data_IF_248122205590
#
_entry.id   IF_248122205590
#
_cell.length_a   1.000
_cell.length_b   1.000
_cell.length_c   1.000
_cell.angle_alpha   90.00
_cell.angle_beta   90.00
_cell.angle_gamma   90.00
#
_symmetry.space_group_name_H-M   'P 1'
#
loop_
_entity.id
_entity.type
_entity.pdbx_description
1 polymer ?
#
# COMPACT_ATOMS: atom_id res chain seq x y z
N UNK A 1 4.29 -6.61 -11.03
CA UNK A 1 5.57 -5.18 -10.85
C UNK A 1 6.84 -6.26 -9.74
N UNK A 2 6.73 -7.49 -9.33
CA UNK A 2 7.55 -8.28 -9.34
C UNK A 2 8.42 -8.57 -10.56
N UNK A 3 8.36 -8.78 -11.72
CA UNK A 3 8.74 -8.72 -13.05
C UNK A 3 10.05 -7.83 -13.49
N UNK A 4 9.94 -6.44 -13.32
CA UNK A 4 10.69 -5.11 -13.70
C UNK A 4 11.79 -5.94 -13.00
N UNK A 5 12.09 -5.48 -11.74
CA UNK A 5 13.06 -5.68 -11.13
C UNK A 5 13.86 -7.59 -11.29
N UNK A 6 12.82 -8.87 -11.99
CA UNK A 6 13.48 -9.80 -12.06
C UNK A 6 13.62 -10.02 -13.67
N UNK A 7 13.26 -9.09 -14.68
CA UNK A 7 13.44 -9.37 -16.18
C UNK A 7 14.72 -8.13 -16.60
N UNK A 8 15.20 -7.14 -15.51
CA UNK A 8 16.94 -6.88 -15.46
C UNK A 8 17.90 -7.81 -15.21
N UNK A 9 17.69 -8.41 -13.76
CA UNK A 9 18.66 -9.42 -13.05
C UNK A 9 18.43 -10.63 -14.33
N UNK A 10 17.49 -11.35 -14.86
CA UNK A 10 16.97 -12.03 -16.01
C UNK A 10 18.35 -11.99 -17.40
N UNK A 11 17.69 -10.73 -17.75
CA UNK A 11 18.73 -10.04 -18.88
C UNK A 11 20.40 -10.00 -18.45
N UNK A 12 20.66 -9.01 -17.44
CA UNK A 12 21.81 -9.04 -16.76
C UNK A 12 22.69 -10.05 -16.48
N UNK A 13 22.01 -11.46 -16.18
CA UNK A 13 22.77 -12.76 -16.34
C UNK A 13 22.63 -13.24 -17.46
N UNK A 14 22.11 -13.42 -18.47
CA UNK A 14 22.32 -13.97 -19.50
C UNK A 14 23.32 -13.34 -20.59
N UNK A 15 23.35 -12.05 -20.22
CA UNK A 15 24.63 -10.96 -20.68
C UNK A 15 25.57 -11.31 -19.95
N UNK A 16 25.98 -12.24 -19.51
CA UNK A 16 27.16 -12.64 -19.12
C UNK A 16 27.66 -13.89 -19.46
N UNK A 17 26.86 -14.76 -20.13
CA UNK A 17 27.00 -15.70 -20.86
C UNK A 17 26.85 -16.20 -21.98
N UNK A 18 26.91 -14.93 -22.65
CA UNK A 18 25.94 -15.08 -23.70
C UNK A 18 25.60 -13.30 -24.75
N UNK A 19 26.06 -13.21 -25.87
CA UNK A 19 25.33 -12.02 -26.31
C UNK A 19 23.50 -11.96 -26.51
N UNK A 20 22.50 -10.59 -25.99
CA UNK A 20 21.30 -11.55 -26.33
C UNK A 20 21.14 -10.02 -27.42
N UNK A 21 20.20 -10.17 -28.16
CA UNK A 21 19.81 -9.30 -29.25
C UNK A 21 18.28 -8.74 -28.03
N UNK A 22 18.67 -7.67 -27.34
CA UNK A 22 17.63 -7.02 -26.66
C UNK A 22 16.65 -6.93 -27.04
N UNK A 23 15.90 -6.79 -28.02
CA UNK A 23 14.75 -6.20 -29.17
C UNK A 23 14.33 -7.19 -29.15
N UNK A 24 14.73 -8.58 -29.64
CA UNK A 24 13.71 -9.74 -29.62
C UNK A 24 14.05 -10.55 -28.49
N UNK A 25 14.79 -10.24 -27.26
CA UNK A 25 14.04 -10.31 -26.09
C UNK A 25 13.09 -9.78 -25.10
N UNK A 26 12.79 -8.38 -25.68
CA UNK A 26 11.76 -8.11 -25.04
C UNK A 26 10.47 -8.11 -25.78
N UNK A 27 10.86 -8.58 -26.77
CA UNK A 27 9.54 -9.10 -27.84
C UNK A 27 9.01 -10.19 -27.43
N UNK A 28 9.77 -10.99 -26.64
CA UNK A 28 9.03 -12.64 -26.53
C UNK A 28 8.62 -12.43 -25.10
N UNK A 29 9.53 -11.38 -24.11
CA UNK A 29 8.75 -11.27 -22.79
C UNK A 29 7.42 -11.21 -22.62
N UNK A 30 7.53 -10.10 -23.37
CA UNK A 30 6.19 -9.40 -23.64
C UNK A 30 5.03 -10.61 -23.47
N UNK A 31 5.20 -11.31 -24.92
CA UNK A 31 4.42 -12.65 -24.67
C UNK A 31 4.29 -13.82 -23.21
N UNK A 32 5.28 -14.15 -22.84
CA UNK A 32 5.58 -14.58 -21.63
C UNK A 32 4.74 -14.19 -20.30
N UNK A 33 4.71 -12.16 -20.10
CA UNK A 33 4.27 -11.34 -19.34
C UNK A 33 2.30 -11.86 -19.65
N UNK A 34 1.80 -11.74 -21.06
CA UNK A 34 0.40 -11.69 -21.45
C UNK A 34 -0.20 -12.96 -21.14
N UNK A 35 0.71 -14.02 -21.47
CA UNK A 35 0.22 -15.35 -20.90
C UNK A 35 0.28 -15.36 -19.46
N UNK A 36 1.11 -15.18 -18.74
CA UNK A 36 1.34 -15.06 -17.05
C UNK A 36 -0.13 -14.53 -16.46
N UNK A 37 -0.30 -13.38 -17.37
CA UNK A 37 -1.21 -12.55 -16.22
C UNK A 37 -2.51 -13.47 -16.99
N UNK A 38 -2.82 -13.70 -17.99
CA UNK A 38 -4.14 -14.72 -18.13
C UNK A 38 -3.98 -15.76 -17.31
N UNK A 39 -2.94 -16.35 -16.78
CA UNK A 39 -2.98 -17.40 -16.05
C UNK A 39 -3.23 -16.98 -14.82
N UNK A 40 -2.54 -16.56 -14.46
CA UNK A 40 -2.56 -15.57 -12.67
C UNK A 40 -4.57 -15.39 -12.71
N UNK A 41 -5.14 -14.52 -13.98
CA UNK A 41 -6.57 -14.36 -13.92
C UNK A 41 -7.42 -15.54 -14.06
N UNK A 42 -6.59 -16.48 -14.61
CA UNK A 42 -7.55 -17.96 -14.46
C UNK A 42 -8.09 -18.43 -13.13
N UNK A 43 -6.23 -18.75 -12.55
CA UNK A 43 -6.41 -19.02 -11.08
C UNK A 43 -7.12 -18.05 -9.76
N UNK A 44 -7.08 -16.74 -9.92
CA UNK A 44 -7.72 -15.79 -9.10
C UNK A 44 -9.46 -16.33 -9.28
N UNK A 45 -9.62 -16.46 -10.79
CA UNK A 45 -11.24 -16.25 -11.38
C UNK A 45 -11.71 -17.93 -10.10
N UNK A 46 -10.90 -19.31 -10.55
CA UNK A 46 -11.02 -20.23 -9.99
C UNK A 46 -11.23 -20.48 -8.71
N UNK A 47 -10.50 -19.87 -7.86
CA UNK A 47 -10.14 -19.75 -6.32
C UNK A 47 -11.31 -19.28 -6.45
N UNK A 48 -11.11 -17.93 -6.30
CA UNK A 48 -12.20 -16.75 -6.10
C UNK A 48 -14.00 -17.01 -6.02
N UNK A 49 -14.11 -17.68 -7.46
CA UNK A 49 -15.66 -17.72 -7.27
C UNK A 49 -16.14 -19.18 -7.12
N UNK A 50 -15.09 -20.44 -7.66
CA UNK A 50 -15.19 -21.93 -6.84
C UNK A 50 -14.66 -21.99 -6.21
N UNK A 51 -13.81 -21.54 -5.29
CA UNK A 51 -13.38 -22.11 -4.20
C UNK A 51 -13.92 -21.17 -3.14
N UNK A 52 -14.61 -19.98 -3.71
CA UNK A 52 -15.20 -19.05 -2.66
C UNK A 52 -13.76 -18.38 -1.30
N UNK A 53 -12.84 -17.92 -2.04
CA UNK A 53 -11.78 -17.46 -1.40
C UNK A 53 -11.69 -16.24 -1.25
N UNK A 54 -12.53 -15.16 -0.49
CA UNK A 54 -12.76 -13.90 -0.80
C UNK A 54 -11.39 -13.16 -1.52
N UNK A 55 -10.06 -13.45 -1.14
CA UNK A 55 -8.77 -12.54 -1.18
C UNK A 55 -8.52 -12.89 -2.71
N UNK A 56 -8.98 -13.68 -3.43
CA UNK A 56 -8.76 -13.70 -4.79
C UNK A 56 -9.78 -13.18 -5.39
N UNK A 57 -10.82 -12.98 -5.16
CA UNK A 57 -11.73 -12.14 -5.86
C UNK A 57 -11.67 -10.76 -5.26
N UNK A 58 -11.12 -10.23 -4.23
CA UNK A 58 -10.58 -8.82 -4.47
C UNK A 58 -9.50 -8.55 -5.31
N UNK A 59 -8.28 -9.43 -5.61
CA UNK A 59 -7.45 -9.72 -6.61
C UNK A 59 -7.79 -9.63 -8.14
N UNK A 60 -8.87 -9.79 -8.52
CA UNK A 60 -9.07 -10.24 -9.97
C UNK A 60 -9.45 -8.36 -10.57
N UNK A 61 -9.74 -7.33 -9.81
CA UNK A 61 -9.75 -6.27 -10.43
C UNK A 61 -8.32 -5.59 -10.84
N UNK A 62 -7.22 -6.01 -9.63
CA UNK A 62 -6.10 -5.67 -9.85
C UNK A 62 -5.19 -6.59 -11.40
N UNK A 63 -5.58 -7.60 -11.48
CA UNK A 63 -5.24 -8.60 -12.82
C UNK A 63 -5.40 -8.11 -14.22
N UNK A 64 -6.99 -7.18 -14.06
CA UNK A 64 -7.35 -6.85 -14.98
C UNK A 64 -6.93 -5.45 -15.15
N UNK A 65 -6.63 -4.78 -14.48
CA UNK A 65 -5.54 -3.34 -14.72
C UNK A 65 -4.45 -3.84 -15.09
N UNK A 66 -4.31 -4.66 -14.56
CA UNK A 66 -2.67 -4.87 -15.55
C UNK A 66 -2.85 -5.21 -16.75
N UNK A 67 -3.84 -6.47 -16.96
CA UNK A 67 -4.37 -7.03 -18.44
C UNK A 67 -4.77 -5.69 -19.51
N UNK A 68 -5.26 -4.85 -19.04
CA UNK A 68 -5.44 -3.18 -19.62
C UNK A 68 -4.54 -2.78 -20.42
N UNK A 69 -3.29 -2.74 -19.22
CA UNK A 69 -2.00 -1.97 -19.23
C UNK A 69 -1.61 -2.36 -20.54
N UNK A 70 -1.39 -4.22 -20.55
CA UNK A 70 -0.47 -4.87 -21.48
C UNK A 70 -1.05 -4.73 -22.91
N UNK A 71 -2.62 -4.42 -22.99
CA UNK A 71 -3.26 -4.27 -23.85
C UNK A 71 -3.28 -2.89 -24.63
N UNK A 72 -2.64 -1.78 -24.25
CA UNK A 72 -2.79 -0.73 -24.59
C UNK A 72 -1.02 -0.59 -25.92
N UNK A 73 -0.67 -1.87 -25.89
CA UNK A 73 0.02 -2.44 -26.86
C UNK A 73 -0.49 -3.43 -27.80
N UNK A 74 -0.27 -3.42 -29.72
CA UNK A 74 -0.83 -4.18 -30.44
C UNK A 74 -0.17 -5.84 -29.85
N UNK A 75 -0.64 -6.78 -29.93
CA UNK A 75 0.08 -8.36 -30.74
C UNK A 75 -0.90 -9.09 -31.82
N UNK A 76 0.20 -8.25 -33.26
CA UNK A 76 -0.63 -8.33 -34.10
C UNK A 76 -0.44 -9.91 -34.80
N UNK A 77 0.30 -11.08 -34.25
CA UNK A 77 0.08 -12.80 -33.68
C UNK A 77 -1.10 -12.90 -32.92
N UNK A 78 -2.37 -12.25 -32.32
CA UNK A 78 -3.22 -12.64 -31.41
C UNK A 78 -4.52 -11.16 -31.81
N UNK A 79 -4.69 -11.49 -32.74
CA UNK A 79 -5.64 -9.72 -32.64
C UNK A 79 -6.92 -10.54 -32.57
N UNK A 80 -7.58 -11.24 -32.47
CA UNK A 80 -9.07 -11.73 -32.14
C UNK A 80 -8.83 -12.04 -30.27
N UNK A 81 -7.38 -12.70 -29.68
CA UNK A 81 -7.59 -12.52 -28.28
C UNK A 81 -7.62 -11.23 -28.22
N UNK A 82 -6.83 -10.43 -28.65
CA UNK A 82 -6.84 -8.91 -27.98
C UNK A 82 -8.11 -8.53 -27.73
N UNK A 83 -9.25 -8.55 -29.09
CA UNK A 83 -10.20 -8.06 -28.88
C UNK A 83 -11.23 -8.89 -28.20
N UNK A 84 -11.16 -10.01 -27.53
CA UNK A 84 -11.96 -10.43 -26.76
C UNK A 84 -11.67 -9.81 -25.02
N UNK A 85 -9.96 -9.88 -24.70
CA UNK A 85 -9.61 -9.55 -24.08
C UNK A 85 -10.39 -8.32 -23.52
N UNK A 86 -10.04 -7.31 -24.53
CA UNK A 86 -10.37 -5.17 -24.48
C UNK A 86 -11.64 -5.61 -23.72
N UNK A 87 -12.87 -6.05 -24.73
CA UNK A 87 -13.97 -6.52 -24.23
C UNK A 87 -14.60 -6.74 -22.46
N UNK A 88 -13.60 -7.85 -22.47
CA UNK A 88 -13.21 -8.27 -21.38
C UNK A 88 -12.97 -7.46 -20.38
N UNK A 89 -11.31 -6.75 -20.35
CA UNK A 89 -11.92 -5.34 -19.35
C UNK A 89 -12.68 -4.58 -19.30
N UNK A 90 -12.96 -3.88 -20.55
CA UNK A 90 -14.46 -3.12 -20.11
C UNK A 90 -15.55 -3.41 -19.55
N UNK A 91 -16.21 -4.26 -19.31
CA UNK A 91 -17.29 -4.67 -18.54
C UNK A 91 -17.05 -4.06 -17.36
N UNK A 92 -18.35 -3.85 -16.65
CA UNK A 92 -19.03 -2.57 -15.98
C UNK A 92 -18.24 -3.11 -14.68
N UNK A 93 -18.99 -4.51 -13.65
CA UNK A 93 -17.99 -5.14 -13.01
C UNK A 93 -16.98 -5.13 -13.08
N UNK A 94 -15.49 -4.63 -13.77
CA UNK A 94 -14.37 -4.74 -13.67
C UNK A 94 -13.91 -3.25 -13.50
N UNK A 95 -14.85 -1.88 -14.21
CA UNK A 95 -14.51 -0.59 -14.43
C UNK A 95 -15.28 -0.04 -13.10
N UNK A 96 -16.24 -0.15 -12.60
CA UNK A 96 -16.33 0.75 -11.11
C UNK A 96 -16.27 0.02 -10.02
N UNK A 97 -15.45 -1.33 -9.96
CA UNK A 97 -14.50 -1.64 -9.02
C UNK A 97 -13.35 -0.99 -8.60
N UNK A 98 -12.76 -0.58 -9.85
CA UNK A 98 -11.65 0.32 -9.88
C UNK A 98 -11.53 1.95 -9.56
N UNK A 99 -12.95 2.28 -9.66
CA UNK A 99 -13.52 3.71 -9.50
C UNK A 99 -13.93 4.08 -7.79
N UNK A 100 -14.23 2.71 -7.10
CA UNK A 100 -15.09 2.67 -5.31
C UNK A 100 -13.79 2.21 -4.95
N UNK A 101 -12.76 2.16 -5.67
CA UNK A 101 -10.82 1.20 -4.51
C UNK A 101 -10.47 3.21 -4.14
N UNK A 102 -10.97 3.50 -3.32
CA UNK A 102 -9.81 4.62 -2.86
C UNK A 102 -9.13 3.75 -2.13
N UNK A 103 -7.61 3.94 -1.81
CA UNK A 103 -6.85 3.35 -0.34
C UNK A 103 -7.48 4.20 0.68
N UNK A 104 -7.56 3.53 1.91
CA UNK A 104 -7.74 4.24 3.28
C UNK A 104 -6.87 3.33 4.15
N UNK A 105 -6.50 4.48 4.61
CA UNK A 105 -5.46 4.50 5.71
C UNK A 105 -5.75 4.79 6.88
N UNK A 106 -6.23 3.15 7.93
CA UNK A 106 -6.19 3.56 9.07
C UNK A 106 -5.36 3.84 9.81
N UNK A 107 -5.36 4.78 10.71
CA UNK A 107 -4.45 5.54 11.44
C UNK A 107 -5.10 5.23 13.05
N UNK A 108 -4.17 4.46 13.30
CA UNK A 108 -4.20 4.07 15.46
C UNK A 108 -3.53 4.90 16.26
N UNK A 109 -3.37 5.61 17.38
CA UNK A 109 -2.92 5.34 18.66
C UNK A 109 -3.19 4.29 19.73
N UNK A 110 -2.59 3.97 20.57
CA UNK A 110 -2.33 2.90 21.35
C UNK A 110 -1.58 2.84 22.63
N UNK A 111 -2.17 1.93 23.55
CA UNK A 111 -1.31 2.09 24.92
C UNK A 111 -0.32 0.36 24.58
N UNK A 112 1.17 0.78 24.93
CA UNK A 112 1.37 -0.84 24.90
C UNK A 112 0.88 -1.32 26.19
N UNK A 113 0.91 -1.18 27.09
CA UNK A 113 0.06 -1.81 28.04
C UNK A 113 -1.18 -2.67 27.89
N UNK A 114 -1.81 -2.42 26.51
CA UNK A 114 -3.42 -2.91 26.45
C UNK A 114 -3.08 -3.88 25.07
N UNK A 115 -1.75 -3.51 24.68
CA UNK A 115 -1.55 -4.49 23.32
C UNK A 115 -1.47 -3.53 22.31
N UNK A 116 -0.80 -4.33 21.26
CA UNK A 116 -1.54 -3.75 19.77
C UNK A 116 -2.46 -3.91 19.20
N UNK A 117 -3.14 -3.22 18.46
CA UNK A 117 -4.37 -3.09 17.97
C UNK A 117 -4.71 -4.04 16.70
N UNK A 118 -5.66 -5.30 16.75
CA UNK A 118 -5.67 -6.68 15.80
C UNK A 118 -6.23 -5.55 14.22
N UNK A 119 -5.47 -6.32 13.53
CA UNK A 119 -5.50 -5.60 11.72
C UNK A 119 -7.20 -6.23 11.89
N UNK A 120 -8.36 -5.77 11.79
CA UNK A 120 -9.41 -5.79 11.09
C UNK A 120 -9.65 -6.44 9.87
N UNK A 121 -8.71 -5.85 8.89
CA UNK A 121 -8.60 -6.09 7.38
C UNK A 121 -8.19 -7.25 7.10
N UNK A 122 -7.75 -8.16 8.31
CA UNK A 122 -7.53 -9.03 7.75
C UNK A 122 -6.43 -9.72 6.52
N UNK A 123 -5.18 -7.98 6.46
CA UNK A 123 -4.40 -8.42 5.63
C UNK A 123 -3.13 -8.72 6.12
N UNK A 124 -3.00 -8.75 7.44
CA UNK A 124 -1.49 -9.50 8.37
C UNK A 124 -0.85 -7.79 9.25
N UNK A 125 -1.43 -6.79 9.11
CA UNK A 125 -1.16 -5.83 10.11
C UNK A 125 -0.71 -4.23 8.99
N UNK A 126 0.04 -3.98 9.20
CA UNK A 126 1.10 -2.56 8.41
C UNK A 126 1.88 -1.89 9.22
N UNK A 127 2.33 -0.95 9.91
CA UNK A 127 3.00 -0.03 10.54
C UNK A 127 2.96 -0.21 12.22
N UNK A 128 3.95 -0.28 12.91
CA UNK A 128 3.53 -0.10 14.31
C UNK A 128 4.78 0.61 14.98
N UNK A 129 4.59 1.96 15.00
CA UNK A 129 5.33 2.86 15.56
C UNK A 129 5.88 3.05 17.23
N UNK A 130 6.64 3.15 17.21
CA UNK A 130 7.08 3.11 18.83
C UNK A 130 7.53 4.32 19.30
N UNK A 131 6.66 5.16 19.86
CA UNK A 131 6.99 6.52 20.13
C UNK A 131 7.33 6.87 21.95
N UNK A 132 7.94 5.64 22.13
CA UNK A 132 8.24 5.63 23.54
C UNK A 132 9.49 6.34 23.79
N UNK A 133 10.86 6.50 22.83
CA UNK A 133 11.91 6.96 22.72
C UNK A 133 11.84 8.42 22.42
N UNK A 134 10.67 8.96 22.55
CA UNK A 134 10.58 10.55 22.60
C UNK A 134 10.04 11.27 23.88
N UNK A 135 10.31 12.22 24.49
CA UNK A 135 10.07 13.15 25.51
C UNK A 135 8.92 12.60 25.53
N UNK A 136 8.54 12.29 27.40
CA UNK A 136 7.69 11.85 27.83
C UNK A 136 6.66 13.31 28.82
N UNK A 137 5.61 13.73 28.37
CA UNK A 137 4.81 14.84 28.95
C UNK A 137 3.97 14.14 30.29
N UNK A 138 3.82 12.78 30.25
CA UNK A 138 3.15 12.41 30.89
C UNK A 138 4.21 11.80 32.51
N UNK A 139 5.53 12.19 32.63
CA UNK A 139 6.08 12.12 33.29
C UNK A 139 5.73 13.15 34.54
N UNK A 140 5.48 14.46 34.12
CA UNK A 140 4.87 15.99 34.74
C UNK A 140 3.27 15.60 35.38
N UNK A 141 2.71 16.02 36.53
CA UNK A 141 1.88 16.24 37.13
C UNK A 141 0.96 17.15 36.04
N UNK A 142 1.42 17.85 35.67
CA UNK A 142 0.57 19.12 35.34
C UNK A 142 -0.41 18.96 33.87
N UNK A 143 0.99 18.06 32.90
CA UNK A 143 0.06 17.32 31.45
C UNK A 143 -0.45 15.66 31.85
N UNK A 144 -1.04 15.59 32.88
CA UNK A 144 -1.50 14.27 33.17
C UNK A 144 -3.19 14.48 32.67
N UNK A 145 -3.68 15.57 33.21
CA UNK A 145 -4.84 15.59 32.75
C UNK A 145 -4.95 15.67 31.00
N UNK A 146 -3.99 15.73 30.24
CA UNK A 146 -4.49 16.62 29.04
C UNK A 146 -4.41 15.21 27.74
N UNK A 147 -4.38 15.77 26.81
CA UNK A 147 -4.12 14.57 25.63
C UNK A 147 -3.34 15.60 24.58
N UNK A 148 -2.07 14.42 23.52
CA UNK A 148 -1.44 14.91 22.84
C UNK A 148 -2.36 16.04 21.80
N UNK A 149 -3.74 15.96 22.01
CA UNK A 149 -4.22 17.42 21.13
C UNK A 149 -4.23 18.63 21.79
N UNK A 150 -3.59 18.79 23.06
CA UNK A 150 -4.10 19.75 24.21
C UNK A 150 -2.62 20.64 23.57
N UNK A 151 -3.13 21.99 23.36
CA UNK A 151 -1.99 23.15 23.37
C UNK A 151 -0.51 22.89 24.55
N UNK A 152 -0.75 23.22 25.93
CA UNK A 152 0.25 22.90 26.62
C UNK A 152 0.83 21.56 26.35
N UNK A 153 0.39 20.09 26.05
CA UNK A 153 1.13 19.01 25.11
C UNK A 153 1.90 19.39 24.03
N UNK A 154 1.34 19.45 23.41
CA UNK A 154 2.14 20.01 21.69
C UNK A 154 3.22 20.75 21.89
N UNK A 155 3.18 21.79 22.84
CA UNK A 155 4.16 22.54 22.78
C UNK A 155 5.35 22.02 23.47
N UNK A 156 4.69 21.40 24.88
CA UNK A 156 5.88 20.55 25.26
C UNK A 156 6.73 19.58 24.69
N UNK A 157 6.02 18.93 23.39
CA UNK A 157 6.70 17.95 22.04
C UNK A 157 7.42 18.38 21.48
N UNK A 158 6.99 19.64 20.96
CA UNK A 158 7.66 20.15 19.98
C UNK A 158 8.97 20.92 20.48
N UNK A 159 8.69 21.50 21.66
CA UNK A 159 9.78 22.28 22.35
C UNK A 159 11.52 21.36 22.22
N UNK A 160 11.74 19.95 22.01
CA UNK A 160 13.05 20.15 21.88
C UNK A 160 13.83 19.41 20.51
N UNK A 161 12.07 18.99 19.64
CA UNK A 161 11.77 18.82 18.39
C UNK A 161 12.06 17.46 18.47
N UNK A 162 12.25 16.87 18.95
CA UNK A 162 12.53 14.93 19.06
C UNK A 162 11.14 14.34 18.59
N UNK A 163 9.92 15.03 18.30
CA UNK A 163 8.95 13.91 18.19
C UNK A 163 8.72 14.74 16.48
N UNK A 164 8.95 15.72 16.16
CA UNK A 164 8.77 16.16 15.05
C UNK A 164 10.04 15.46 13.88
N UNK A 165 11.53 15.37 14.40
CA UNK A 165 12.09 14.50 13.97
C UNK A 165 12.18 12.53 13.77
N UNK A 166 11.03 12.65 14.76
CA UNK A 166 10.31 11.30 14.31
C UNK A 166 9.16 11.10 13.43
N UNK A 167 8.94 12.12 13.53
CA UNK A 167 7.29 12.16 12.53
C UNK A 167 8.34 12.49 10.56
N UNK A 168 9.22 13.36 10.64
CA UNK A 168 10.29 13.58 9.46
C UNK A 168 10.32 11.79 8.88
N UNK A 169 10.71 10.79 9.86
CA UNK A 169 11.25 9.24 9.04
C UNK A 169 10.29 8.50 8.97
N UNK A 170 8.90 9.00 10.04
CA UNK A 170 7.78 8.09 9.64
C UNK A 170 6.78 8.64 7.97
N UNK A 171 6.81 10.00 8.18
CA UNK A 171 6.40 10.54 6.56
C UNK A 171 7.10 10.04 5.67
N UNK A 172 8.54 9.85 6.03
CA UNK A 172 8.92 9.58 4.51
C UNK A 172 8.75 8.00 4.30
N UNK A 173 8.48 7.14 5.12
CA UNK A 173 8.29 5.62 5.57
C UNK A 173 7.31 5.31 4.59
N UNK A 174 6.19 5.94 5.31
CA UNK A 174 4.68 6.17 5.02
C UNK A 174 4.08 6.61 3.59
N UNK A 175 4.75 7.28 3.41
CA UNK A 175 4.56 8.09 2.12
C UNK A 175 4.70 7.51 0.84
N UNK A 176 6.01 6.80 1.04
CA UNK A 176 6.69 5.80 -0.18
C UNK A 176 5.40 4.70 -0.35
N UNK A 177 5.16 3.71 0.93
CA UNK A 177 4.19 2.86 1.14
C UNK A 177 2.88 3.14 0.13
N UNK A 178 2.33 4.52 1.03
CA UNK A 178 1.43 5.22 0.59
C UNK A 178 0.96 5.47 -1.44
N UNK A 179 2.04 5.95 -1.72
CA UNK A 179 1.95 6.30 -3.22
C UNK A 179 2.81 4.62 -3.98
N UNK A 180 3.12 3.95 -3.15
CA UNK A 180 3.07 2.39 -3.76
C UNK A 180 1.84 1.59 -3.72
N UNK A 181 0.92 2.03 -3.15
CA UNK A 181 -0.36 1.16 -2.33
C UNK A 181 -1.32 1.82 -3.41
N UNK A 182 -1.00 3.48 -3.82
CA UNK A 182 -1.95 3.94 -4.89
C UNK A 182 -1.59 3.31 -6.08
N UNK A 183 -0.56 3.14 -6.46
CA UNK A 183 0.12 2.42 -7.54
C UNK A 183 -0.57 0.88 -8.56
N UNK A 184 -0.38 0.54 -6.97
CA UNK A 184 -0.85 -1.21 -7.21
C UNK A 184 -2.24 -1.32 -6.65
N UNK A 185 -3.27 -0.17 -6.57
CA UNK A 185 -4.46 -0.51 -6.44
C UNK A 185 -4.57 -0.98 -4.95
N UNK A 186 -3.86 -0.99 -3.98
CA UNK A 186 -4.21 -1.78 -2.44
C UNK A 186 -5.20 -0.76 -1.84
N UNK A 187 -6.25 -1.48 -1.09
CA UNK A 187 -7.43 -0.61 -0.43
C UNK A 187 -7.36 -0.25 0.86
N UNK A 188 -6.22 -0.83 1.57
CA UNK A 188 -6.34 -0.88 2.66
C UNK A 188 -4.63 -1.26 3.67
N UNK A 189 -4.33 0.30 4.07
CA UNK A 189 -2.99 0.14 4.87
C UNK A 189 -3.31 0.66 6.57
N UNK A 190 -2.78 -0.05 7.17
CA UNK A 190 -2.91 0.31 9.05
C UNK A 190 -1.48 1.05 9.31
N UNK A 191 -1.48 2.20 10.05
CA UNK A 191 -0.16 2.84 10.73
C UNK A 191 -0.90 3.07 12.03
N UNK A 192 0.13 2.19 13.12
CA UNK A 192 -0.37 2.35 14.85
C UNK A 192 0.73 3.03 15.17
N UNK A 193 0.40 3.96 16.25
CA UNK A 193 1.63 4.74 16.99
C UNK A 193 1.28 4.33 18.39
N UNK A 194 2.39 3.62 18.77
CA UNK A 194 1.99 3.15 20.71
C UNK A 194 3.09 4.43 21.31
N UNK A 195 2.34 4.05 22.38
CA UNK A 195 2.84 4.81 23.55
C UNK A 195 2.89 4.52 25.19
N UNK A 196 3.27 4.23 26.19
CA UNK A 196 3.14 3.77 27.18
C UNK A 196 1.58 3.67 28.11
N UNK A 197 1.16 4.74 27.62
CA UNK A 197 -0.18 5.16 28.07
C UNK A 197 -1.49 5.37 27.13
N UNK A 198 -1.19 5.72 25.77
CA UNK A 198 -1.59 5.97 24.79
C UNK A 198 -2.36 6.92 24.97
N UNK A 199 -1.79 8.05 25.63
CA UNK A 199 -2.46 9.38 25.42
C UNK A 199 -1.85 10.35 25.57
N UNK A 200 -0.50 10.67 25.05
CA UNK A 200 0.11 12.06 25.07
C UNK A 200 0.63 11.68 23.43
N UNK A 201 1.70 10.77 23.20
CA UNK A 201 2.88 11.02 22.30
C UNK A 201 2.23 10.05 20.87
N UNK A 202 1.62 9.11 21.59
CA UNK A 202 0.86 8.15 20.32
C UNK A 202 -0.37 8.75 19.53
N UNK A 203 -1.09 9.14 20.38
CA UNK A 203 -2.03 10.48 19.65
C UNK A 203 -1.82 11.44 19.22
N UNK A 204 -0.81 12.38 19.22
CA UNK A 204 0.09 13.89 18.54
C UNK A 204 0.48 12.97 17.37
N UNK A 205 1.19 12.07 17.74
CA UNK A 205 1.51 11.41 16.53
C UNK A 205 0.64 10.48 15.21
N UNK A 206 -0.61 9.86 15.88
CA UNK A 206 -1.49 9.51 15.11
C UNK A 206 -2.26 10.60 14.03
N UNK A 207 -2.81 12.07 15.39
CA UNK A 207 -3.31 12.99 14.41
C UNK A 207 -2.48 13.33 13.06
N UNK A 208 -1.17 13.79 13.23
CA UNK A 208 -0.25 14.63 12.80
C UNK A 208 0.48 13.74 10.99
N UNK A 209 0.18 12.54 11.65
CA UNK A 209 0.70 11.69 9.97
C UNK A 209 -1.15 11.62 9.61
N UNK A 210 -2.06 11.87 10.35
CA UNK A 210 -3.77 11.59 9.26
C UNK A 210 -3.85 13.09 8.78
N UNK A 211 -3.49 14.20 9.14
CA UNK A 211 -3.39 15.77 8.46
C UNK A 211 -2.39 15.48 7.18
N UNK A 212 -0.86 14.87 7.65
CA UNK A 212 -0.14 14.76 6.21
C UNK A 212 -0.50 14.27 5.36
N UNK A 213 -1.28 12.84 5.45
CA UNK A 213 -1.99 12.25 4.50
C UNK A 213 -3.18 12.84 3.67
N UNK A 214 -3.62 13.58 3.89
CA UNK A 214 -5.15 13.79 3.79
C UNK A 214 -4.59 15.44 3.01
N UNK A 215 -3.58 16.35 3.54
CA UNK A 215 -3.02 16.96 2.77
C UNK A 215 -2.38 16.69 1.48
N UNK A 216 -1.38 15.52 1.32
CA UNK A 216 -0.30 15.18 0.50
C UNK A 216 -1.09 14.26 -0.79
N UNK A 217 -1.53 13.65 0.04
CA UNK A 217 -2.00 12.55 -0.91
C UNK A 217 -3.55 12.32 -1.01
N UNK A 218 -4.65 13.45 -0.99
CA UNK A 218 -6.26 12.95 -0.68
C UNK A 218 -6.85 11.91 -0.46
N UNK A 219 -6.01 10.98 -0.23
CA UNK A 219 -6.80 9.30 0.51
C UNK A 219 -7.69 9.49 1.68
N UNK A 220 -8.14 8.23 2.08
CA UNK A 220 -9.20 8.18 2.87
C UNK A 220 -8.77 7.74 3.71
N UNK A 221 -8.65 8.88 4.64
CA UNK A 221 -7.94 8.46 6.65
C UNK A 221 -9.07 8.47 7.68
N UNK A 222 -8.23 6.92 8.30
CA UNK A 222 -9.88 6.90 9.35
C UNK A 222 -8.73 6.49 10.56
N UNK A 223 -8.60 7.71 11.98
CA UNK A 223 -8.58 8.08 13.03
C UNK A 223 -8.97 7.08 13.59
#
# INVERSE_FOLDING_TARGET
YGLVGSEMCIRDRLRKYQPIDEPYFYSQLRHFVLFRTLQVLGAYGFRGYFEKKPHFIQSVPYAIGNLRELLKEEYPEYPYLCKVLRELTGLKQFTDDLKKRQLTVKVMSFAYKKGIPDDPTGNGGGYVFDCRAVNNPGKYERYKPFTGLDEPVITFLEEDGEILRFLDHVYALVDASVKRYMERGFSNLSVCFGCTGGQHRSVYSAQHLAEHLNKKFGVKVEL
#
